data_IF_916464412990
#
_entry.id   IF_916464412990
#
_cell.length_a   1.000
_cell.length_b   1.000
_cell.length_c   1.000
_cell.angle_alpha   90.00
_cell.angle_beta   90.00
_cell.angle_gamma   90.00
#
_symmetry.space_group_name_H-M   'P 1'
#
loop_
_entity.id
_entity.type
_entity.pdbx_description
1 polymer ?
#
# COMPACT_ATOMS: atom_id res chain seq x y z
N UNK A 1 2.86 -4.56 6.29
CA UNK A 1 1.26 -4.33 5.96
C UNK A 1 0.50 -3.87 7.40
N UNK A 2 0.69 -5.07 8.87
CA UNK A 2 -0.09 -4.96 9.51
C UNK A 2 0.25 -4.15 10.83
N UNK A 3 1.46 -3.61 10.64
CA UNK A 3 2.01 -2.83 11.65
C UNK A 3 2.07 -1.21 11.33
N UNK A 4 1.63 -0.78 10.05
CA UNK A 4 1.47 -0.08 9.65
C UNK A 4 -0.39 0.34 9.69
N UNK A 5 -1.21 -0.46 9.81
CA UNK A 5 -2.30 -0.87 10.29
C UNK A 5 -2.87 -0.22 11.64
N UNK A 6 -1.84 -1.46 12.64
CA UNK A 6 -1.98 -1.14 13.70
C UNK A 6 -1.53 0.44 14.72
N UNK A 7 -0.61 0.89 13.80
CA UNK A 7 -0.19 2.60 13.75
C UNK A 7 -1.53 3.43 13.73
N UNK A 8 -2.31 3.30 12.97
CA UNK A 8 -3.61 3.81 12.31
C UNK A 8 -4.52 3.81 12.86
N UNK A 9 -4.45 2.91 14.01
CA UNK A 9 -5.34 2.20 15.10
C UNK A 9 -5.32 3.00 16.32
N UNK A 10 -3.84 3.64 16.17
CA UNK A 10 -3.44 4.70 17.03
C UNK A 10 -3.42 6.19 16.54
N UNK A 11 -4.04 6.74 16.00
CA UNK A 11 -4.40 7.69 14.98
C UNK A 11 -4.70 8.68 16.17
N UNK A 12 -5.80 8.69 16.92
CA UNK A 12 -5.78 9.59 17.97
C UNK A 12 -4.75 10.03 19.03
N UNK A 13 -3.52 9.20 18.89
CA UNK A 13 -2.57 9.73 19.64
C UNK A 13 -1.40 10.36 18.59
N UNK A 14 -1.49 9.43 17.53
CA UNK A 14 -0.07 9.58 16.31
C UNK A 14 -0.29 10.70 15.54
N UNK A 15 -1.50 11.04 15.12
CA UNK A 15 -2.59 11.80 13.94
C UNK A 15 -2.06 11.08 12.95
N UNK A 16 -1.68 10.36 12.37
CA UNK A 16 -1.21 9.42 11.20
C UNK A 16 -2.53 8.55 11.41
N UNK A 17 -3.53 8.66 10.48
CA UNK A 17 -4.56 8.14 9.72
C UNK A 17 -4.28 7.57 8.48
N UNK A 18 -5.06 6.41 8.32
CA UNK A 18 -4.49 5.32 6.87
C UNK A 18 -4.10 5.91 6.04
N UNK A 19 -4.48 7.18 5.59
CA UNK A 19 -4.39 8.18 4.21
C UNK A 19 -3.41 8.91 4.28
N UNK A 20 -2.86 8.99 5.50
CA UNK A 20 -1.72 9.79 5.97
C UNK A 20 -0.19 9.00 5.81
N UNK A 21 -0.33 7.76 6.61
CA UNK A 21 -0.10 6.96 6.14
C UNK A 21 0.33 6.50 4.65
N UNK A 22 -0.55 5.92 4.08
CA UNK A 22 -0.48 5.88 2.70
C UNK A 22 0.47 6.49 1.29
N UNK A 23 0.37 8.10 1.69
CA UNK A 23 1.23 9.08 1.22
C UNK A 23 1.97 8.93 1.53
N UNK A 24 2.68 8.94 2.29
CA UNK A 24 4.42 8.62 2.77
C UNK A 24 4.99 7.00 2.77
N UNK A 25 4.08 5.86 2.80
CA UNK A 25 4.76 4.99 2.79
C UNK A 25 4.74 4.38 1.12
N UNK A 26 3.48 4.74 0.30
CA UNK A 26 3.49 4.59 -1.19
C UNK A 26 4.45 4.79 -2.08
N UNK A 27 5.06 5.72 -2.26
CA UNK A 27 6.85 5.49 -3.25
C UNK A 27 7.67 4.63 -2.25
N UNK A 28 7.68 3.97 -1.04
CA UNK A 28 8.61 3.25 0.09
C UNK A 28 8.47 1.87 -0.31
N UNK A 29 6.53 1.62 -0.71
CA UNK A 29 6.26 0.25 -0.95
C UNK A 29 6.15 -0.29 -1.98
N UNK A 30 6.02 0.84 -2.97
CA UNK A 30 5.56 0.54 -4.29
C UNK A 30 7.09 0.85 -5.31
N UNK A 31 7.95 0.53 -5.27
CA UNK A 31 9.22 0.94 -5.64
C UNK A 31 9.98 -0.16 -6.74
N UNK A 32 9.44 0.16 -8.13
CA UNK A 32 10.28 -0.62 -9.37
C UNK A 32 10.67 0.25 -9.96
N UNK A 33 11.35 -0.69 -10.78
CA UNK A 33 12.43 0.17 -12.24
C UNK A 33 11.43 0.41 -13.45
N UNK A 34 10.56 -0.20 -13.26
CA UNK A 34 9.50 -0.04 -14.48
C UNK A 34 8.72 1.45 -13.84
N UNK A 35 8.24 1.75 -12.80
CA UNK A 35 7.47 2.85 -12.32
C UNK A 35 8.66 4.10 -12.39
N UNK A 36 9.50 3.79 -12.30
CA UNK A 36 10.78 5.02 -12.34
C UNK A 36 11.01 5.51 -13.81
N UNK A 37 10.73 4.57 -15.26
CA UNK A 37 10.66 4.44 -16.19
C UNK A 37 9.22 5.13 -16.58
N UNK A 38 8.15 4.89 -16.05
CA UNK A 38 6.97 5.54 -16.54
C UNK A 38 6.74 6.99 -16.14
N UNK A 39 7.51 7.55 -15.42
CA UNK A 39 7.66 9.23 -15.43
C UNK A 39 8.33 10.02 -15.90
N UNK A 40 8.82 9.52 -17.17
CA UNK A 40 9.22 10.10 -18.59
C UNK A 40 8.53 11.52 -18.92
N UNK A 41 7.03 11.95 -18.22
CA UNK A 41 5.84 12.92 -18.26
C UNK A 41 5.69 13.12 -17.13
N UNK A 42 5.60 14.78 -16.27
CA UNK A 42 5.23 15.73 -15.45
C UNK A 42 4.03 14.82 -15.22
N UNK A 43 2.54 14.57 -15.58
CA UNK A 43 1.49 14.23 -15.67
C UNK A 43 1.46 12.73 -15.31
N UNK A 44 1.83 12.04 -16.09
CA UNK A 44 2.18 10.40 -15.64
C UNK A 44 2.67 10.42 -14.41
N UNK A 45 3.84 11.11 -13.82
CA UNK A 45 4.72 11.05 -12.74
C UNK A 45 3.44 11.62 -11.61
N UNK A 46 2.87 12.31 -11.74
CA UNK A 46 2.05 12.90 -10.56
C UNK A 46 0.53 11.88 -10.86
N UNK A 47 0.11 11.17 -11.46
CA UNK A 47 -0.68 9.72 -11.78
C UNK A 47 -0.30 8.84 -11.07
N UNK A 48 0.98 8.30 -11.08
CA UNK A 48 1.89 7.06 -10.37
C UNK A 48 2.00 7.63 -9.21
N UNK A 49 1.80 8.66 -8.98
CA UNK A 49 1.76 8.81 -7.10
C UNK A 49 0.53 9.41 -6.31
N UNK A 50 -0.35 9.38 -7.13
CA UNK A 50 -1.68 9.42 -6.93
C UNK A 50 -2.11 7.89 -6.89
N UNK A 51 -2.25 6.91 -8.14
CA UNK A 51 -2.05 5.35 -7.96
C UNK A 51 -1.16 4.84 -6.59
N UNK A 52 -0.38 4.95 -6.65
CA UNK A 52 0.22 4.57 -5.35
C UNK A 52 -0.20 4.42 -4.12
N UNK A 53 -0.49 5.92 -4.16
CA UNK A 53 -1.10 6.32 -2.75
C UNK A 53 -2.42 5.72 -2.25
N UNK A 54 -3.15 5.51 -3.74
CA UNK A 54 -4.69 4.80 -3.20
C UNK A 54 -4.44 3.55 -2.93
N UNK A 55 -3.42 2.50 -3.82
CA UNK A 55 -3.33 1.47 -3.92
C UNK A 55 -2.67 0.87 -2.54
N UNK A 56 -1.79 1.66 -1.45
CA UNK A 56 -1.67 1.41 -0.37
C UNK A 56 -2.35 1.62 0.64
N UNK A 57 -3.34 2.73 0.46
CA UNK A 57 -4.71 3.05 1.67
C UNK A 57 -5.35 1.47 1.44
N UNK A 58 -5.43 1.08 0.39
CA UNK A 58 -6.60 0.03 -0.06
C UNK A 58 -5.72 -1.12 0.93
N UNK A 59 -5.18 -1.32 0.82
CA UNK A 59 -3.79 -2.67 1.23
C UNK A 59 -4.34 -2.49 2.60
N UNK A 60 -3.55 -0.88 2.82
CA UNK A 60 -3.87 -1.18 4.55
C UNK A 60 -5.01 -1.06 5.07
N UNK A 61 -6.39 -0.61 4.42
CA UNK A 61 -7.32 -0.89 4.78
C UNK A 61 -8.03 -2.13 4.68
N UNK A 62 -7.71 -2.90 4.28
CA UNK A 62 -7.82 -4.76 4.34
C UNK A 62 -6.85 -5.68 4.27
N UNK A 63 -5.86 -5.14 5.52
CA UNK A 63 -5.01 -6.08 5.82
C UNK A 63 -5.33 -7.36 6.30
N UNK A 64 -6.32 -7.45 7.20
CA UNK A 64 -6.77 -8.73 7.49
C UNK A 64 -7.21 -9.64 6.79
N UNK A 65 -7.62 -9.09 5.57
CA UNK A 65 -8.13 -10.03 4.73
C UNK A 65 -7.47 -10.62 3.32
N UNK A 66 -6.40 -9.62 3.01
CA UNK A 66 -5.27 -9.55 2.26
C UNK A 66 -4.21 -10.47 2.54
N UNK A 67 -3.81 -10.20 4.08
CA UNK A 67 -2.83 -10.84 4.35
C UNK A 67 -3.36 -11.82 5.82
N UNK A 68 -4.43 -12.81 5.34
CA UNK A 68 -5.11 -13.89 6.06
C UNK A 68 -4.45 -14.97 5.82
N UNK A 69 -4.18 -16.35 7.07
CA UNK A 69 -3.64 -17.42 6.43
C UNK A 69 -4.49 -18.10 5.67
N UNK A 70 -5.72 -17.68 5.59
CA UNK A 70 -6.41 -18.67 4.62
C UNK A 70 -6.30 -18.22 3.37
N UNK A 71 -6.06 -16.98 2.77
CA UNK A 71 -6.10 -16.64 1.22
C UNK A 71 -4.29 -16.82 1.31
N UNK A 72 -3.63 -16.88 1.59
CA UNK A 72 -2.37 -17.08 1.82
C UNK A 72 -1.86 -18.47 1.75
N UNK A 73 -2.82 -19.66 2.41
CA UNK A 73 -3.14 -21.06 1.82
C UNK A 73 -3.67 -21.06 0.43
N UNK A 74 -5.03 -20.47 0.15
CA UNK A 74 -4.97 -20.72 -1.14
C UNK A 74 -4.30 -20.81 -2.55
N UNK A 75 -3.42 -19.32 -1.91
CA UNK A 75 -2.63 -18.62 -3.35
C UNK A 75 -1.41 -19.90 -3.48
N UNK A 76 -1.03 -20.40 -1.70
CA UNK A 76 -0.08 -21.16 -2.53
C UNK A 76 -0.21 -22.57 -3.08
N UNK A 77 -1.47 -23.12 -2.45
CA UNK A 77 -2.01 -24.13 -3.29
C UNK A 77 -2.76 -24.50 -4.34
N UNK A 78 -3.16 -23.00 -4.48
CA UNK A 78 -3.03 -22.96 -6.28
C UNK A 78 -2.06 -22.42 -7.31
N UNK A 79 -0.32 -22.54 -6.48
CA UNK A 79 0.80 -22.39 -7.15
C UNK A 79 1.54 -23.42 -8.01
N UNK A 80 1.26 -24.79 -7.50
CA UNK A 80 1.58 -25.91 -7.35
C UNK A 80 1.18 -26.52 -9.21
#
# INVERSE_FOLDING_TARGET
>A
MRHLARLADYCSITNMHTKNLAIVWAPNLLRSKQIESACFSGTAAFMEVRIQSVVVEFILNHVDVLFSSKLSSVIRDGAG
#
